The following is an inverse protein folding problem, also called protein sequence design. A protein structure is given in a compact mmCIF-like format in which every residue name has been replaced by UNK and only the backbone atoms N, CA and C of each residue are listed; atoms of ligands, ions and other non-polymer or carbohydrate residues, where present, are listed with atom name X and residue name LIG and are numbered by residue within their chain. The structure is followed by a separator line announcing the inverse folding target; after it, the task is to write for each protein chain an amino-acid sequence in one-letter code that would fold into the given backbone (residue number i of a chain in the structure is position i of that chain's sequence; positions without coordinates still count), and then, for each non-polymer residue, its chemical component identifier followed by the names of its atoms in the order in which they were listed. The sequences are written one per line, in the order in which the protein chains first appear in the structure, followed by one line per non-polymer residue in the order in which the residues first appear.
data_IF_759129610633
#
_entry.id   IF_759129610633
#
_cell.length_a   1.000
_cell.length_b   1.000
_cell.length_c   1.000
_cell.angle_alpha   90.00
_cell.angle_beta   90.00
_cell.angle_gamma   90.00
#
_symmetry.space_group_name_H-M   'P 1'
#
loop_
_entity.id
_entity.type
_entity.pdbx_description
1 polymer ?
#
# COMPACT_ATOMS: atom_id res chain seq x y z
N UNK A 1 -38.77 -13.90 53.54
CA UNK A 1 -38.32 -13.12 52.62
C UNK A 1 -38.05 -13.77 51.35
N UNK A 2 -39.42 -13.50 50.44
CA UNK A 2 -39.42 -14.63 48.84
C UNK A 2 -38.65 -13.67 48.09
N UNK A 3 -37.92 -14.11 47.11
CA UNK A 3 -36.76 -14.06 46.56
C UNK A 3 -37.75 -13.46 44.78
N UNK A 4 -37.32 -11.73 44.87
CA UNK A 4 -38.45 -11.36 43.80
C UNK A 4 -37.52 -11.66 42.68
N UNK A 5 -38.34 -12.54 41.00
CA UNK A 5 -38.04 -13.23 40.39
C UNK A 5 -37.59 -12.00 39.14
N UNK A 6 -36.24 -12.15 38.29
CA UNK A 6 -35.88 -10.81 37.77
C UNK A 6 -36.82 -10.67 36.38
N UNK A 7 -37.07 -9.31 35.66
CA UNK A 7 -38.05 -8.37 35.08
C UNK A 7 -37.94 -9.58 33.53
N UNK A 8 -38.54 -9.76 32.90
CA UNK A 8 -38.43 -10.55 31.37
C UNK A 8 -37.56 -10.24 30.61
N UNK A 9 -36.59 -10.97 29.79
CA UNK A 9 -36.03 -9.92 29.06
C UNK A 9 -36.87 -9.49 27.18
N UNK A 10 -36.74 -8.06 27.42
CA UNK A 10 -37.09 -7.25 26.67
C UNK A 10 -36.05 -7.87 25.27
N UNK A 11 -36.86 -8.32 24.18
CA UNK A 11 -36.64 -8.85 22.92
C UNK A 11 -36.39 -7.78 22.28
N UNK A 12 -35.03 -7.36 22.03
CA UNK A 12 -34.80 -6.02 20.74
C UNK A 12 -35.49 -6.53 19.69
N UNK A 13 -36.02 -6.31 19.22
CA UNK A 13 -36.32 -5.97 17.24
C UNK A 13 -34.47 -5.74 16.92
N UNK A 14 -34.60 -6.79 15.91
CA UNK A 14 -33.14 -6.63 14.84
C UNK A 14 -33.72 -4.83 14.46
N UNK A 15 -32.40 -3.82 14.39
CA UNK A 15 -31.75 -3.02 13.90
C UNK A 15 -32.12 -3.13 12.39
N UNK A 16 -33.16 -1.91 11.96
CA UNK A 16 -33.59 -1.74 10.57
C UNK A 16 -31.84 -1.33 9.99
N UNK A 17 -31.59 -2.04 9.07
CA UNK A 17 -30.43 -1.47 8.08
C UNK A 17 -30.82 0.05 8.23
N UNK A 18 -29.92 0.94 8.28
CA UNK A 18 -29.66 2.18 8.53
C UNK A 18 -28.47 2.45 7.36
N UNK A 19 -29.38 2.78 5.93
CA UNK A 19 -28.81 2.81 4.81
C UNK A 19 -27.91 4.13 5.52
N UNK A 20 -26.88 4.32 5.04
CA UNK A 20 -25.48 5.02 5.53
C UNK A 20 -25.69 6.20 4.32
N UNK A 21 -26.60 7.07 4.29
CA UNK A 21 -25.93 8.53 3.67
C UNK A 21 -24.91 9.30 3.74
N UNK A 22 -24.59 9.38 2.27
CA UNK A 22 -22.78 10.10 2.25
C UNK A 22 -22.49 11.35 2.52
N UNK A 23 -23.62 11.89 3.58
CA UNK A 23 -22.95 13.06 4.61
C UNK A 23 -22.34 12.77 6.15
N UNK A 24 -22.14 11.61 6.18
CA UNK A 24 -21.45 11.82 7.99
C UNK A 24 -19.94 11.53 8.00
N UNK A 25 -19.18 11.63 6.47
CA UNK A 25 -17.69 11.85 6.10
C UNK A 25 -16.91 12.71 6.46
N UNK A 26 -17.61 14.11 6.66
CA UNK A 26 -17.29 15.49 6.15
C UNK A 26 -16.64 15.87 7.42
N UNK A 27 -16.07 15.08 8.71
CA UNK A 27 -15.40 16.05 9.41
C UNK A 27 -13.75 15.08 9.59
N UNK A 28 -13.08 15.21 8.92
CA UNK A 28 -11.65 14.54 8.44
C UNK A 28 -10.88 15.54 8.77
N UNK A 29 -9.94 15.64 9.58
CA UNK A 29 -8.65 16.12 9.69
C UNK A 29 -7.40 16.26 8.85
N UNK A 30 -8.01 15.63 7.36
CA UNK A 30 -7.00 15.69 6.30
C UNK A 30 -6.77 16.84 5.05
N UNK A 31 -6.14 16.80 4.75
CA UNK A 31 -6.04 18.01 3.90
C UNK A 31 -7.18 17.28 2.64
N UNK A 32 -8.15 18.26 1.74
CA UNK A 32 -8.79 17.76 1.08
C UNK A 32 -8.46 17.21 -0.04
N UNK A 33 -6.73 17.77 -0.29
CA UNK A 33 -6.31 17.10 -1.85
C UNK A 33 -5.73 15.95 -1.04
N UNK A 34 -5.31 15.45 -0.62
CA UNK A 34 -4.88 13.77 0.35
C UNK A 34 -6.39 12.80 0.62
N UNK A 35 -7.46 13.59 0.69
CA UNK A 35 -8.73 12.87 0.89
C UNK A 35 -9.29 12.81 -0.55
N UNK A 36 -8.98 13.37 -1.50
CA UNK A 36 -9.41 13.01 -2.94
C UNK A 36 -7.91 12.13 -3.51
N UNK A 37 -7.28 11.55 -3.24
CA UNK A 37 -6.28 10.87 -3.09
C UNK A 37 -6.66 9.58 -2.74
N UNK A 38 -7.16 9.84 -1.69
CA UNK A 38 -7.61 8.48 -0.55
C UNK A 38 -9.12 7.82 -1.46
N UNK A 39 -9.64 8.86 -2.05
CA UNK A 39 -11.00 8.46 -2.35
C UNK A 39 -10.74 7.68 -3.63
N UNK A 40 -9.67 7.75 -4.78
CA UNK A 40 -9.32 7.43 -5.80
C UNK A 40 -8.76 5.74 -5.75
N UNK A 41 -8.52 5.32 -4.28
CA UNK A 41 -8.04 3.61 -4.18
C UNK A 41 -9.22 2.89 -3.95
N UNK A 42 -9.73 2.30 -5.59
CA UNK A 42 -11.08 1.18 -5.25
C UNK A 42 -10.73 -0.34 -5.28
N UNK A 43 -10.74 -1.21 -4.56
CA UNK A 43 -10.75 -2.54 -5.07
C UNK A 43 -11.83 -3.02 -5.80
N UNK A 44 -11.62 -3.98 -6.84
CA UNK A 44 -12.73 -4.45 -7.45
C UNK A 44 -13.67 -5.75 -6.84
N UNK A 45 -14.80 -5.66 -6.93
CA UNK A 45 -15.43 -7.21 -6.32
C UNK A 45 -16.38 -7.17 -7.90
N UNK A 46 -16.81 -8.48 -7.24
CA UNK A 46 -17.51 -8.81 -8.29
C UNK A 46 -19.57 -8.59 -7.43
N UNK A 47 -20.18 -7.86 -8.36
CA UNK A 47 -21.67 -7.72 -7.59
C UNK A 47 -22.42 -8.56 -7.57
N UNK A 48 -23.55 -8.62 -6.94
CA UNK A 48 -24.59 -9.79 -6.91
C UNK A 48 -24.84 -9.82 -8.53
N UNK A 49 -25.23 -9.17 -9.09
CA UNK A 49 -25.77 -9.27 -10.47
C UNK A 49 -24.79 -9.64 -11.70
N UNK A 50 -23.28 -10.33 -11.08
CA UNK A 50 -22.47 -10.31 -12.04
C UNK A 50 -21.95 -9.45 -12.86
N UNK A 51 -21.98 -8.26 -12.33
CA UNK A 51 -21.31 -7.00 -12.67
C UNK A 51 -19.66 -6.95 -11.88
N UNK A 52 -18.89 -6.26 -12.28
CA UNK A 52 -17.62 -5.91 -11.39
C UNK A 52 -17.79 -4.36 -10.84
N UNK A 53 -17.52 -4.46 -9.32
CA UNK A 53 -18.24 -2.92 -8.94
C UNK A 53 -16.88 -2.32 -8.30
N UNK A 54 -16.24 -1.07 -8.15
CA UNK A 54 -15.41 -0.99 -7.40
C UNK A 54 -15.86 -0.39 -6.22
N UNK A 55 -15.67 -1.14 -4.93
CA UNK A 55 -15.94 -0.27 -3.80
C UNK A 55 -14.52 0.21 -3.21
N UNK A 56 -14.64 1.43 -2.31
CA UNK A 56 -13.47 1.74 -1.88
C UNK A 56 -13.19 1.37 -0.74
N UNK A 57 -11.66 1.05 -0.93
CA UNK A 57 -11.05 0.81 0.64
C UNK A 57 -11.11 1.51 1.65
N UNK A 58 -11.51 1.21 2.70
CA UNK A 58 -12.00 1.59 3.80
C UNK A 58 -10.91 2.68 4.57
N UNK A 59 -11.44 3.98 4.26
CA UNK A 59 -10.47 5.63 4.68
C UNK A 59 -9.38 4.81 5.84
N UNK A 60 -10.20 4.05 6.88
CA UNK A 60 -9.35 3.64 8.26
C UNK A 60 -8.03 2.49 7.76
N UNK A 61 -8.45 1.67 6.57
CA UNK A 61 -7.04 0.75 6.30
C UNK A 61 -6.02 1.62 6.15
N UNK A 62 -6.28 2.92 5.38
CA UNK A 62 -4.73 3.36 4.59
C UNK A 62 -4.82 4.49 5.61
N UNK A 63 -5.19 4.91 6.98
CA UNK A 63 -4.93 6.22 7.83
C UNK A 63 -4.02 5.25 8.29
N UNK A 64 -4.29 3.69 8.69
CA UNK A 64 -3.47 3.57 9.57
C UNK A 64 -2.21 2.74 9.08
N UNK A 65 -2.51 2.76 7.67
CA UNK A 65 -1.06 2.50 7.07
C UNK A 65 -0.24 3.53 7.23
N UNK A 66 -0.50 4.65 6.71
CA UNK A 66 0.46 5.76 7.03
C UNK A 66 0.70 6.47 8.35
N UNK A 67 0.00 5.84 9.29
CA UNK A 67 0.42 5.75 11.04
C UNK A 67 1.32 5.17 10.87
N UNK A 68 1.11 3.79 10.69
CA UNK A 68 2.02 2.40 10.83
C UNK A 68 3.31 3.06 10.15
N UNK A 69 3.43 3.52 8.74
CA UNK A 69 4.54 3.92 8.16
C UNK A 69 5.29 5.09 9.10
N UNK A 70 4.71 5.96 9.31
CA UNK A 70 5.46 7.26 10.41
C UNK A 70 5.84 7.03 11.04
N UNK A 71 5.11 6.02 12.17
CA UNK A 71 5.65 5.89 13.56
C UNK A 71 6.65 4.69 13.46
N UNK A 72 6.80 3.58 12.57
CA UNK A 72 7.22 2.52 13.01
C UNK A 72 8.48 2.30 11.38
N UNK A 73 8.36 3.21 10.57
CA UNK A 73 8.65 2.50 8.96
C UNK A 73 8.39 1.39 8.23
N UNK A 74 8.74 1.42 7.12
CA UNK A 74 8.12 1.21 5.62
C UNK A 74 8.36 -0.68 6.29
N UNK A 75 9.32 -0.79 6.84
CA UNK A 75 9.93 -2.00 6.54
C UNK A 75 9.68 -2.95 8.07
N UNK A 76 8.69 -2.35 9.09
CA UNK A 76 8.40 -2.60 10.04
C UNK A 76 7.19 -3.91 9.89
N UNK A 77 7.22 -5.11 10.65
CA UNK A 77 6.61 -6.08 10.64
C UNK A 77 4.95 -5.55 9.91
N UNK A 78 4.75 -4.80 11.48
CA UNK A 78 3.28 -4.70 11.56
C UNK A 78 3.38 -3.69 10.53
N UNK A 79 3.79 -3.00 9.73
CA UNK A 79 3.18 -2.18 8.41
C UNK A 79 3.25 -3.05 7.39
N UNK A 80 3.87 -3.97 7.37
CA UNK A 80 3.95 -5.06 6.20
C UNK A 80 2.93 -5.98 5.89
N UNK A 81 2.52 -6.22 6.76
CA UNK A 81 1.34 -7.54 7.73
C UNK A 81 0.10 -6.26 7.41
N UNK A 82 0.00 -4.60 7.37
CA UNK A 82 -1.21 -4.09 7.09
C UNK A 82 -0.86 -4.28 5.02
N UNK A 83 0.21 -3.84 4.37
CA UNK A 83 0.33 -3.98 3.01
C UNK A 83 -0.52 -5.33 2.32
N UNK A 84 0.12 -6.70 2.90
CA UNK A 84 -0.51 -7.64 2.67
C UNK A 84 -1.58 -7.49 2.83
N UNK A 85 -2.60 -7.41 4.24
CA UNK A 85 -3.85 -7.34 4.04
C UNK A 85 -4.42 -6.52 3.10
N UNK A 86 -3.81 -5.36 2.62
CA UNK A 86 -4.78 -4.39 1.27
C UNK A 86 -4.38 -5.61 0.09
N UNK A 87 -3.26 -6.54 -0.01
CA UNK A 87 -2.64 -7.35 -1.19
C UNK A 87 -4.50 -8.69 -1.43
N UNK A 88 -5.02 -8.83 -0.55
CA UNK A 88 -6.20 -9.72 -0.21
C UNK A 88 -7.34 -8.51 -0.98
N UNK A 89 -7.56 -7.50 -1.43
CA UNK A 89 -8.23 -6.93 -2.31
C UNK A 89 -7.68 -7.08 -3.59
N UNK A 90 -8.96 -6.77 -5.00
CA UNK A 90 -8.68 -7.18 -6.25
C UNK A 90 -8.38 -5.57 -6.72
N UNK A 91 -6.84 -4.65 -5.92
CA UNK A 91 -6.76 -4.02 -6.61
C UNK A 91 -6.43 -3.38 -8.10
N UNK A 92 -6.63 -2.33 -8.54
CA UNK A 92 -6.41 -2.12 -9.87
C UNK A 92 -4.51 -1.44 -9.29
N UNK A 93 -3.44 -1.29 -10.40
CA UNK A 93 -2.81 -0.68 -10.89
C UNK A 93 -2.20 0.56 -10.56
N UNK A 94 -3.90 1.08 -10.90
CA UNK A 94 -3.52 3.04 -10.12
C UNK A 94 -3.74 2.87 -8.74
N UNK A 95 -4.92 1.97 -8.27
CA UNK A 95 -4.96 2.07 -7.10
C UNK A 95 -3.76 1.72 -5.59
N UNK A 96 -3.04 1.17 -6.15
CA UNK A 96 -1.50 0.57 -5.55
C UNK A 96 -0.62 2.01 -5.82
N UNK A 97 -0.56 2.28 -7.05
CA UNK A 97 0.10 3.88 -7.01
C UNK A 97 -0.29 4.91 -6.45
N UNK A 98 -1.71 4.70 -6.52
CA UNK A 98 -2.15 5.85 -5.44
C UNK A 98 -2.21 5.91 -4.06
N UNK A 99 -2.06 4.53 -3.71
CA UNK A 99 -2.20 4.67 -1.88
C UNK A 99 -0.60 4.35 -1.34
N UNK A 100 0.24 4.18 -2.49
CA UNK A 100 1.43 3.94 -1.98
C UNK A 100 2.26 5.20 -1.99
N UNK A 101 1.68 6.17 -3.03
CA UNK A 101 2.34 7.44 -3.05
C UNK A 101 1.50 8.13 -2.13
N UNK A 102 0.50 7.57 -1.38
CA UNK A 102 0.05 8.10 -0.29
C UNK A 102 0.42 8.22 1.15
N UNK A 103 1.35 7.57 1.49
CA UNK A 103 1.74 6.57 2.28
C UNK A 103 3.08 6.27 2.44
N UNK A 104 3.90 6.54 1.20
CA UNK A 104 5.06 6.57 1.46
C UNK A 104 5.73 8.06 1.83
N UNK A 105 6.79 8.04 2.76
CA UNK A 105 7.43 8.91 3.87
C UNK A 105 7.54 10.08 2.63
N UNK A 106 7.91 9.80 1.76
CA UNK A 106 8.67 10.63 0.50
C UNK A 106 8.63 10.29 -1.08
N UNK A 107 8.73 11.57 -1.75
CA UNK A 107 8.57 11.02 -3.04
C UNK A 107 9.36 10.48 -3.94
N UNK A 108 10.81 10.30 -2.93
CA UNK A 108 12.15 9.28 -3.00
C UNK A 108 11.73 8.32 -3.28
N UNK A 109 11.29 7.84 -2.00
CA UNK A 109 10.14 6.38 -2.07
C UNK A 109 9.34 5.99 -2.51
N UNK A 110 8.18 6.49 -2.81
CA UNK A 110 7.65 6.32 -3.71
C UNK A 110 7.89 5.69 -5.24
N UNK A 111 9.00 6.81 -5.47
CA UNK A 111 9.70 6.00 -7.09
C UNK A 111 10.74 5.47 -6.60
N UNK A 112 11.10 4.99 -5.61
CA UNK A 112 11.95 3.58 -5.67
C UNK A 112 10.47 2.73 -5.63
N UNK A 113 10.03 2.39 -4.81
CA UNK A 113 9.00 1.44 -4.81
C UNK A 113 8.22 1.15 -6.27
N UNK A 114 8.24 1.93 -7.05
CA UNK A 114 8.03 1.72 -8.53
C UNK A 114 8.28 1.47 -8.96
N UNK A 115 9.84 2.04 -9.39
CA UNK A 115 10.79 1.12 -10.21
C UNK A 115 10.78 -0.35 -9.47
N UNK A 116 10.83 -0.58 -8.25
CA UNK A 116 10.83 -2.29 -7.77
C UNK A 116 9.82 -2.98 -8.39
N UNK A 117 8.45 -1.88 -8.30
CA UNK A 117 7.50 -2.23 -8.56
C UNK A 117 7.17 -2.91 -9.94
N UNK A 118 7.34 -2.16 -11.02
CA UNK A 118 7.74 -2.51 -12.45
C UNK A 118 8.56 -3.29 -12.89
N UNK A 119 10.09 -3.57 -12.23
CA UNK A 119 10.79 -4.41 -12.51
C UNK A 119 10.34 -6.04 -11.95
N UNK A 120 9.59 -5.93 -10.97
CA UNK A 120 8.88 -7.22 -10.24
C UNK A 120 7.40 -7.70 -11.26
N UNK A 121 6.78 -6.46 -12.58
CA UNK A 121 5.92 -6.58 -12.90
C UNK A 121 6.66 -7.57 -14.33
N UNK A 122 7.93 -6.95 -14.89
CA UNK A 122 8.58 -7.10 -15.84
C UNK A 122 9.18 -8.28 -15.78
N UNK A 123 9.58 -9.02 -14.64
CA UNK A 123 9.84 -10.58 -14.55
C UNK A 123 8.77 -11.29 -14.74
N UNK A 124 7.84 -10.65 -13.91
CA UNK A 124 6.48 -11.51 -13.84
C UNK A 124 5.93 -12.11 -15.41
N UNK A 125 5.74 -10.45 -15.96
CA UNK A 125 5.34 -10.73 -17.79
C UNK A 125 6.06 -11.90 -18.41
N UNK A 126 7.36 -11.80 -18.34
CA UNK A 126 8.18 -12.60 -18.83
C UNK A 126 7.78 -14.54 -18.73
N UNK A 127 7.68 -14.51 -17.35
CA UNK A 127 7.35 -16.07 -16.64
C UNK A 127 6.01 -16.49 -17.16
N UNK A 128 4.92 -15.04 -17.38
CA UNK A 128 3.66 -15.38 -17.86
C UNK A 128 3.73 -15.36 -19.71
N UNK A 129 4.40 -15.00 -20.24
CA UNK A 129 4.73 -15.17 -21.17
C UNK A 129 5.00 -16.77 -22.41
N UNK A 130 5.57 -17.50 -21.38
CA UNK A 130 5.72 -18.77 -21.20
C UNK A 130 4.85 -19.94 -21.18
N UNK A 131 3.61 -19.37 -20.22
CA UNK A 131 2.33 -20.09 -19.90
C UNK A 131 1.21 -20.29 -20.96
N UNK A 132 0.52 -20.95 -20.61
CA UNK A 132 -0.33 -21.70 -21.91
C UNK A 132 -1.76 -20.58 -21.01
N UNK A 133 -2.96 -20.65 -22.47
CA UNK A 133 -4.01 -20.07 -21.86
C UNK A 133 -3.62 -18.31 -21.55
N UNK A 134 -4.71 -17.77 -20.78
CA UNK A 134 -5.49 -16.24 -20.84
C UNK A 134 -3.73 -15.52 -19.75
N UNK A 135 -3.10 -16.54 -19.41
CA UNK A 135 -2.02 -16.09 -17.98
C UNK A 135 -1.58 -15.56 -19.18
N UNK A 136 -0.64 -16.14 -20.46
CA UNK A 136 0.10 -15.66 -21.26
C UNK A 136 -0.45 -14.34 -21.90
N UNK A 137 -1.87 -13.67 -21.83
CA UNK A 137 -2.09 -12.70 -22.48
C UNK A 137 -1.66 -11.45 -21.46
N UNK A 138 -1.20 -11.51 -20.30
CA UNK A 138 -1.43 -10.63 -18.87
C UNK A 138 0.42 -10.01 -18.98
N UNK A 139 0.52 -9.37 -20.17
CA UNK A 139 1.66 -8.23 -20.42
C UNK A 139 2.06 -7.57 -19.15
N UNK A 140 3.53 -7.26 -19.64
CA UNK A 140 4.05 -6.36 -18.71
C UNK A 140 3.10 -4.89 -18.70
N UNK A 141 2.46 -4.38 -19.65
CA UNK A 141 1.30 -3.06 -19.93
C UNK A 141 -0.11 -3.23 -19.35
N UNK A 142 -0.27 -4.28 -19.03
CA UNK A 142 -1.55 -5.22 -18.11
C UNK A 142 -1.53 -4.84 -17.07
N UNK A 143 -0.13 -5.80 -15.72
CA UNK A 143 0.11 -5.42 -14.82
C UNK A 143 0.83 -4.00 -14.21
N UNK A 144 1.33 -3.49 -14.96
CA UNK A 144 1.34 -1.86 -14.73
C UNK A 144 0.57 -0.95 -15.04
N UNK A 145 -0.75 -1.10 -15.30
CA UNK A 145 -2.25 -0.53 -16.36
C UNK A 145 -1.63 0.81 -16.85
N UNK A 146 -0.20 0.16 -18.27
CA UNK A 146 -0.27 1.44 -18.88
C UNK A 146 -0.64 1.04 -20.12
N UNK A 147 -0.36 1.66 -21.61
CA UNK A 147 -1.15 1.81 -22.65
C UNK A 147 -2.11 1.82 -22.90
N UNK A 148 -3.11 0.94 -23.51
CA UNK A 148 -4.21 0.63 -23.83
C UNK A 148 -4.80 0.16 -22.39
N UNK A 149 -4.25 -0.28 -21.67
CA UNK A 149 -4.86 -1.19 -20.19
C UNK A 149 -4.94 0.58 -19.51
N UNK A 150 -4.83 1.40 -19.95
CA UNK A 150 -4.51 2.36 -18.64
C UNK A 150 -5.87 3.43 -18.11
N UNK A 151 -7.10 3.15 -19.38
CA UNK A 151 -8.56 3.82 -18.99
C UNK A 151 -9.16 2.18 -18.16
N UNK A 152 -9.16 0.83 -18.87
CA UNK A 152 -9.65 -0.07 -18.19
C UNK A 152 -9.27 -1.02 -17.34
N UNK A 153 -8.52 -0.59 -16.00
CA UNK A 153 -8.54 -1.71 -15.12
C UNK A 153 -8.84 -2.29 -14.48
N UNK A 154 -10.43 -2.34 -14.58
CA UNK A 154 -11.67 -2.88 -13.63
C UNK A 154 -12.17 -4.24 -14.28
N UNK A 155 -11.67 -4.42 -15.44
CA UNK A 155 -11.54 -5.50 -15.97
C UNK A 155 -10.70 -6.49 -16.02
N UNK A 156 -9.74 -6.54 -15.27
CA UNK A 156 -8.72 -8.07 -15.59
C UNK A 156 -9.22 -9.25 -14.91
N UNK A 157 -8.92 -10.33 -15.67
CA UNK A 157 -8.97 -11.33 -14.87
C UNK A 157 -7.93 -11.65 -13.57
N UNK A 158 -8.98 -12.21 -12.55
CA UNK A 158 -8.83 -12.38 -10.91
C UNK A 158 -7.34 -12.66 -10.98
N UNK A 159 -6.94 -13.55 -11.69
CA UNK A 159 -5.44 -13.82 -11.21
C UNK A 159 -4.46 -12.66 -11.67
N UNK A 160 -4.56 -12.10 -12.64
CA UNK A 160 -3.78 -10.82 -13.33
C UNK A 160 -3.57 -9.81 -11.73
N UNK A 161 -5.11 -9.92 -11.06
CA UNK A 161 -4.67 -8.85 -9.53
C UNK A 161 -4.23 -9.29 -8.67
N UNK A 162 -3.90 -10.86 -8.64
CA UNK A 162 -3.10 -11.44 -7.61
C UNK A 162 -1.92 -11.35 -8.41
N UNK A 163 -1.06 -11.10 -9.26
CA UNK A 163 -0.01 -10.83 -9.80
C UNK A 163 0.75 -9.52 -9.28
N UNK A 164 -0.49 -8.76 -9.72
CA UNK A 164 -0.43 -7.05 -9.19
C UNK A 164 -0.05 -6.65 -7.82
N UNK A 165 -0.73 -6.86 -7.10
CA UNK A 165 -0.18 -7.37 -5.82
C UNK A 165 0.40 -8.25 -5.08
N UNK A 166 0.94 -9.27 -6.00
CA UNK A 166 2.31 -10.33 -5.27
C UNK A 166 3.69 -9.14 -5.62
N UNK A 167 3.27 -8.58 -6.98
CA UNK A 167 4.77 -7.71 -7.59
C UNK A 167 4.81 -6.08 -6.15
N UNK A 168 3.33 -5.28 -5.97
CA UNK A 168 3.44 -4.50 -5.09
C UNK A 168 3.92 -4.82 -4.04
N UNK A 169 3.29 -6.31 -3.13
CA UNK A 169 3.95 -6.61 -1.93
C UNK A 169 5.29 -6.79 -1.68
N UNK A 170 5.95 -7.41 -3.39
CA UNK A 170 7.23 -8.07 -2.72
C UNK A 170 8.25 -6.66 -3.02
N UNK A 171 8.00 -5.39 -3.89
CA UNK A 171 8.46 -3.98 -4.30
C UNK A 171 8.57 -3.42 -3.02
N UNK A 172 7.27 -3.76 -2.05
CA UNK A 172 7.42 -2.74 -0.65
C UNK A 172 8.70 -3.21 0.49
N UNK A 173 8.36 -4.81 0.43
CA UNK A 173 9.24 -5.66 1.05
C UNK A 173 10.74 -5.27 0.97
N UNK A 174 11.30 -4.81 -0.31
CA UNK A 174 12.45 -4.53 -0.92
C UNK A 174 12.98 -2.99 -0.80
N UNK A 175 11.96 -2.76 -0.45
CA UNK A 175 12.22 -0.84 -0.20
C UNK A 175 13.88 -0.83 1.21
N UNK A 176 14.54 0.12 1.06
CA UNK A 176 15.77 0.07 2.02
C UNK A 176 14.96 0.37 3.97
N UNK A 177 15.27 -0.36 4.63
CA UNK A 177 15.74 -0.29 5.83
C UNK A 177 15.92 1.44 6.55
N UNK A 178 14.65 1.92 7.45
CA UNK A 178 15.50 3.27 7.58
C UNK A 178 16.18 2.77 8.88
N UNK A 179 17.25 3.23 8.87
CA UNK A 179 18.86 3.08 9.73
C UNK A 179 19.54 2.01 9.24
N UNK A 180 19.68 1.67 7.71
CA UNK A 180 20.85 0.29 7.43
C UNK A 180 21.98 2.04 6.78
N UNK A 181 21.38 2.82 6.56
CA UNK A 181 21.77 4.34 5.91
C UNK A 181 23.13 4.42 6.73
N UNK A 182 21.62 5.04 8.40
CA UNK A 182 22.47 5.14 9.38
C UNK A 182 23.57 4.14 10.63
N UNK A 183 23.26 2.63 9.78
CA UNK A 183 24.49 2.24 10.40
C UNK A 183 25.46 1.96 9.81
N UNK A 184 25.44 2.86 8.22
CA UNK A 184 27.13 3.13 7.69
C UNK A 184 27.72 4.29 8.73
N UNK A 185 26.85 5.00 8.74
CA UNK A 185 27.39 6.47 9.50
C UNK A 185 27.99 6.43 10.55
N UNK A 186 27.29 5.70 11.14
CA UNK A 186 27.74 5.19 12.92
C UNK A 186 29.77 4.09 13.07
N UNK A 187 29.41 3.49 11.91
CA UNK A 187 30.81 3.23 11.63
C UNK A 187 32.06 3.65 11.23
N UNK A 188 31.71 4.89 10.59
CA UNK A 188 32.38 5.97 10.87
C UNK A 188 33.53 7.02 11.90
N UNK A 189 34.52 5.92 11.51
CA UNK A 189 35.04 6.45 13.14
C UNK A 189 36.42 7.53 13.00
N UNK A 190 36.37 8.23 13.70
CA UNK A 190 37.83 9.49 13.28
C UNK A 190 39.34 8.58 13.86
N UNK A 191 40.28 8.07 12.67
CA UNK A 191 41.55 7.97 12.38
C UNK A 191 42.28 8.16 13.57
N UNK A 192 43.35 7.87 14.38
CA UNK A 192 44.04 8.19 15.11
C UNK A 192 45.01 9.38 14.76
N UNK A 193 45.04 9.25 13.49
CA UNK A 193 46.31 10.48 12.96
C UNK A 193 45.39 11.53 11.68
N UNK A 194 44.13 11.31 12.40
CA UNK A 194 43.06 12.16 11.15
C UNK A 194 42.94 13.58 11.59
N UNK A 195 42.75 14.78 10.69
CA UNK A 195 42.59 15.48 11.46
C UNK A 195 41.01 15.82 11.71
N UNK A 196 40.40 16.48 12.14
CA UNK A 196 38.95 16.53 12.70
C UNK A 196 38.20 17.10 11.62
N UNK A 197 38.74 17.74 10.47
CA UNK A 197 38.09 18.60 9.36
C UNK A 197 38.22 17.40 8.27
N UNK A 198 39.35 16.49 7.88
CA UNK A 198 38.97 15.16 7.49
C UNK A 198 38.07 14.58 7.17
N UNK A 199 38.00 14.06 9.13
CA UNK A 199 36.75 13.37 9.25
C UNK A 199 35.28 13.67 9.17
N UNK A 200 34.98 14.89 9.40
CA UNK A 200 34.14 15.50 9.35
C UNK A 200 33.52 16.08 7.22
N UNK A 201 34.57 16.21 6.77
CA UNK A 201 34.54 16.01 5.19
C UNK A 201 33.92 14.68 4.74
N UNK A 202 34.65 13.48 5.01
CA UNK A 202 34.22 11.85 4.49
C UNK A 202 33.01 11.66 5.34
N UNK A 203 32.41 12.17 6.54
CA UNK A 203 31.57 12.43 7.13
C UNK A 203 30.03 12.72 6.35
N UNK A 204 30.31 13.78 5.86
CA UNK A 204 29.59 14.65 4.89
C UNK A 204 29.49 13.83 3.44
N UNK A 205 30.48 13.72 2.96
CA UNK A 205 30.88 12.66 1.68
C UNK A 205 29.74 11.44 1.91
N UNK A 206 29.95 10.40 2.86
CA UNK A 206 29.58 9.18 2.99
C UNK A 206 27.89 10.01 3.37
N UNK A 207 27.71 10.79 3.96
CA UNK A 207 26.12 11.11 4.31
C UNK A 207 24.96 11.47 2.77
N UNK A 208 26.02 12.04 2.06
CA UNK A 208 25.63 12.65 0.90
C UNK A 208 25.06 11.28 -0.06
N UNK A 209 26.13 10.41 -0.31
CA UNK A 209 26.26 9.35 -0.70
C UNK A 209 25.11 8.35 -0.13
N UNK A 210 24.19 8.60 1.08
CA UNK A 210 23.26 7.76 1.48
C UNK A 210 21.84 8.71 1.35
N UNK A 211 22.12 9.69 1.59
CA UNK A 211 20.72 10.57 1.38
C UNK A 211 20.19 11.30 0.21
#
# INVERSE_FOLDING_TARGET
PPYAEPPPCVVRQPCAERQWTERQCTDSFIPKEEQRKIQQAFPVFEGAEGGRVHAPVAYIQIKELAESVRNYGVSANFTIAQVERLANHAMTPGDWQTVVKAVAPSMGMYLEWKALWQDSCQTQARANATMKGDQRTWTFELLTGQGQHAANQTNYHWGAYAQISAAAVKAWKALPKKGEASGQLTKITQGAQESFSDFVARMTEAAERIF
#
